data_IF_132091530065
#
_entry.id   IF_132091530065
#
_cell.length_a   1.000
_cell.length_b   1.000
_cell.length_c   1.000
_cell.angle_alpha   90.00
_cell.angle_beta   90.00
_cell.angle_gamma   90.00
#
_symmetry.space_group_name_H-M   'P 1'
#
loop_
_entity.id
_entity.type
_entity.pdbx_description
1 polymer ?
#
# COMPACT_ATOMS: atom_id res chain seq x y z
N UNK A 1 -15.95 3.27 -5.78
CA UNK A 1 -14.51 2.40 -5.03
C UNK A 1 -14.38 2.60 -3.56
N UNK A 2 -13.69 1.51 -3.08
CA UNK A 2 -13.23 1.13 -1.48
C UNK A 2 -12.48 1.60 -1.30
N UNK A 3 -12.73 2.11 0.28
CA UNK A 3 -11.67 2.42 1.08
C UNK A 3 -11.42 1.43 1.87
N UNK A 4 -9.77 1.58 2.36
CA UNK A 4 -9.59 0.10 2.90
C UNK A 4 -8.87 0.57 4.22
N UNK A 5 -8.27 0.05 5.60
CA UNK A 5 -7.92 0.50 6.46
C UNK A 5 -6.56 -1.01 6.91
N UNK A 6 -6.03 -0.34 7.18
CA UNK A 6 -4.79 -1.78 7.06
C UNK A 6 -3.67 -1.11 8.22
N UNK A 7 -3.17 -2.44 9.01
CA UNK A 7 -2.82 -2.26 10.28
C UNK A 7 -0.70 -1.99 9.60
N UNK A 8 0.42 -1.83 10.67
CA UNK A 8 1.73 -2.19 10.48
C UNK A 8 1.82 -4.32 10.51
N UNK A 9 1.71 -4.64 9.45
CA UNK A 9 1.76 -5.62 9.54
C UNK A 9 2.72 -6.60 9.57
N UNK A 10 2.90 -7.25 10.81
CA UNK A 10 4.25 -8.35 10.95
C UNK A 10 4.93 -7.37 11.63
N UNK A 11 4.78 -6.28 12.09
CA UNK A 11 5.92 -5.17 12.73
C UNK A 11 6.07 -5.19 14.30
N UNK A 12 5.18 -5.82 14.70
CA UNK A 12 4.71 -6.14 16.09
C UNK A 12 5.76 -7.19 16.51
N UNK A 13 5.08 -8.56 17.16
CA UNK A 13 5.47 -9.76 17.59
C UNK A 13 6.43 -10.58 16.50
N UNK A 14 5.95 -10.59 14.97
CA UNK A 14 6.93 -10.68 14.10
C UNK A 14 7.96 -10.08 13.96
N UNK A 15 8.91 -8.89 14.61
CA UNK A 15 9.81 -8.11 14.95
C UNK A 15 10.20 -7.69 12.90
N UNK A 16 9.02 -8.14 12.09
CA UNK A 16 9.25 -7.11 10.62
C UNK A 16 9.47 -5.38 10.90
N UNK A 17 11.13 -5.24 10.11
CA UNK A 17 11.64 -3.53 10.12
C UNK A 17 10.19 -2.81 9.43
N UNK A 18 9.82 -2.18 9.67
CA UNK A 18 8.71 -1.11 10.01
C UNK A 18 8.71 -0.01 8.99
N UNK A 19 10.05 0.31 8.69
CA UNK A 19 10.53 0.49 7.59
C UNK A 19 10.49 -0.10 5.75
N UNK A 20 11.04 -0.95 5.98
CA UNK A 20 10.85 -2.49 5.21
C UNK A 20 9.28 -3.06 4.56
N UNK A 21 8.56 -2.99 5.62
CA UNK A 21 7.19 -3.24 5.30
C UNK A 21 6.27 -1.82 4.97
N UNK A 22 6.93 -0.81 5.03
CA UNK A 22 6.11 0.66 4.48
C UNK A 22 6.74 0.63 2.94
N UNK A 23 7.82 0.38 2.67
CA UNK A 23 8.48 -0.14 1.69
C UNK A 23 7.67 -0.87 0.46
N UNK A 24 7.16 -1.85 1.21
CA UNK A 24 6.77 -2.75 0.16
C UNK A 24 4.98 -2.77 -0.15
N UNK A 25 4.30 -1.98 0.66
CA UNK A 25 3.16 -1.62 0.99
C UNK A 25 3.41 0.12 -0.04
N UNK A 26 4.43 0.40 -0.24
CA UNK A 26 4.68 1.68 -1.37
C UNK A 26 4.38 0.76 -2.68
N UNK A 27 5.34 0.23 -2.94
CA UNK A 27 4.92 -0.85 -4.42
C UNK A 27 3.93 -0.98 -4.47
N UNK A 28 3.18 -1.63 -4.03
CA UNK A 28 1.62 -2.27 -3.59
C UNK A 28 0.94 -1.25 -4.42
N UNK A 29 1.00 0.08 -3.96
CA UNK A 29 -0.20 1.08 -3.30
C UNK A 29 -0.03 1.47 -5.49
N UNK A 30 1.06 1.61 -6.04
CA UNK A 30 1.79 1.87 -7.00
C UNK A 30 0.84 0.51 -7.91
N UNK A 31 1.51 -0.68 -7.56
CA UNK A 31 0.89 -1.94 -8.65
C UNK A 31 -0.76 -1.72 -8.98
N UNK A 32 -1.07 -1.46 -7.68
CA UNK A 32 -2.87 -1.85 -7.54
C UNK A 32 -3.47 -0.27 -7.47
N UNK A 33 -2.57 1.18 -8.21
CA UNK A 33 -3.10 2.31 -8.71
C UNK A 33 -4.20 1.99 -9.26
N UNK A 34 -5.55 2.89 -9.06
CA UNK A 34 -7.12 3.29 -8.79
C UNK A 34 -8.11 1.40 -8.67
N UNK A 35 -7.25 0.85 -7.67
CA UNK A 35 -8.35 -0.47 -7.37
C UNK A 35 -9.10 0.34 -5.63
N UNK A 36 -8.57 1.15 -5.10
CA UNK A 36 -8.72 2.05 -3.92
C UNK A 36 -8.71 3.40 -3.97
N UNK A 37 -9.92 4.16 -3.31
CA UNK A 37 -10.06 5.34 -3.25
C UNK A 37 -9.06 6.14 -2.11
N UNK A 38 -8.94 5.14 -1.25
CA UNK A 38 -8.23 5.78 0.19
C UNK A 38 -7.48 4.71 0.94
N UNK A 39 -5.96 4.54 0.68
CA UNK A 39 -5.72 3.41 2.13
C UNK A 39 -5.22 4.25 2.91
N UNK A 40 -5.82 3.97 4.53
CA UNK A 40 -5.54 4.55 5.72
C UNK A 40 -4.61 3.58 6.07
N UNK A 41 -3.34 3.71 7.26
CA UNK A 41 -2.64 2.85 8.01
C UNK A 41 -3.06 3.52 9.14
N UNK A 42 -3.43 2.33 9.92
CA UNK A 42 -4.26 2.51 11.63
C UNK A 42 -2.96 1.69 12.84
N UNK A 43 -2.31 2.01 13.48
CA UNK A 43 -1.32 1.87 14.64
C UNK A 43 -1.97 1.82 15.44
N UNK A 44 -1.42 1.06 16.65
CA UNK A 44 -0.89 0.88 18.14
C UNK A 44 0.30 0.73 18.22
N UNK A 45 1.19 1.72 18.57
CA UNK A 45 2.43 1.29 19.29
C UNK A 45 2.45 1.03 20.74
N UNK A 46 2.10 -0.52 21.14
CA UNK A 46 2.19 -1.44 22.34
C UNK A 46 3.55 -1.29 22.80
N UNK A 47 3.80 -2.59 23.90
CA UNK A 47 5.33 -3.25 24.63
C UNK A 47 6.21 -3.60 23.00
N UNK A 48 5.86 -3.97 21.74
CA UNK A 48 6.25 -4.52 20.90
C UNK A 48 7.13 -3.22 20.30
N UNK A 49 7.07 -1.89 20.58
CA UNK A 49 7.33 -0.70 19.68
C UNK A 49 8.81 -0.12 21.09
N UNK A 50 9.55 0.64 20.60
CA UNK A 50 10.50 1.60 21.15
C UNK A 50 11.98 0.61 21.69
N UNK A 51 12.02 -0.45 21.05
CA UNK A 51 12.70 -0.96 21.36
C UNK A 51 13.98 -1.59 20.45
N UNK A 52 15.09 -1.88 20.32
CA UNK A 52 16.31 -2.32 19.32
C UNK A 52 15.78 -2.21 18.01
N UNK A 53 14.56 -3.05 17.87
CA UNK A 53 14.29 -3.87 16.33
C UNK A 53 13.15 -2.67 16.03
N UNK A 54 12.27 -1.80 16.70
CA UNK A 54 11.49 -1.45 16.31
C UNK A 54 11.48 0.11 16.85
N UNK A 55 12.90 0.75 17.37
CA UNK A 55 12.72 2.02 17.48
C UNK A 55 12.62 3.29 17.69
N UNK A 56 11.46 3.28 15.85
CA UNK A 56 10.99 4.88 16.40
C UNK A 56 9.25 4.48 16.18
N UNK A 57 8.74 2.91 16.67
CA UNK A 57 7.45 2.94 16.33
C UNK A 57 6.66 2.39 14.84
N UNK A 58 5.57 1.89 14.82
CA UNK A 58 5.22 1.71 13.43
C UNK A 58 4.86 3.23 13.09
N UNK A 59 4.46 4.12 13.42
CA UNK A 59 3.61 5.54 13.03
C UNK A 59 4.83 6.43 12.44
N UNK A 60 5.80 6.63 13.03
CA UNK A 60 6.70 7.47 12.27
C UNK A 60 7.49 6.59 10.64
N UNK A 61 7.94 5.21 10.69
CA UNK A 61 8.58 5.00 9.40
C UNK A 61 7.39 4.95 8.49
N UNK A 62 5.71 4.38 8.60
CA UNK A 62 5.07 4.48 7.59
C UNK A 62 4.25 5.99 7.63
N UNK A 63 4.22 6.88 7.75
CA UNK A 63 3.79 8.48 7.93
C UNK A 63 5.12 8.94 7.11
N UNK A 64 6.29 8.38 7.07
CA UNK A 64 7.49 9.32 6.01
C UNK A 64 6.89 8.56 4.98
N UNK A 65 6.97 7.38 4.56
CA UNK A 65 7.03 6.88 3.61
C UNK A 65 5.68 7.18 2.74
N UNK A 66 4.59 7.13 3.73
CA UNK A 66 3.11 6.66 2.89
C UNK A 66 1.97 8.10 3.29
N UNK A 67 2.72 8.97 3.95
CA UNK A 67 1.79 10.40 4.05
C UNK A 67 1.58 11.08 3.08
N UNK A 68 0.28 11.31 2.69
CA UNK A 68 0.18 11.62 1.34
C UNK A 68 0.29 11.53 0.31
N UNK A 69 0.70 10.24 -0.18
CA UNK A 69 1.15 9.59 -0.95
C UNK A 69 -0.37 9.54 -2.09
N UNK A 70 -0.30 10.24 -3.38
CA UNK A 70 -1.67 9.71 -4.40
C UNK A 70 -0.56 9.29 -6.03
N UNK A 71 -1.54 8.55 -5.57
CA UNK A 71 -1.46 8.01 -7.18
C UNK A 71 -2.41 7.60 -8.24
N UNK A 72 -2.55 7.88 -9.31
CA UNK A 72 -3.04 7.93 -10.42
C UNK A 72 -2.97 6.46 -11.22
N UNK A 73 -4.26 6.27 -12.05
CA UNK A 73 -4.18 5.16 -12.38
C UNK A 73 -3.54 5.40 -13.64
N UNK A 74 -2.75 4.12 -14.14
CA UNK A 74 -1.89 4.30 -15.47
C UNK A 74 -3.00 4.96 -16.84
N UNK A 75 -2.79 6.47 -17.01
CA UNK A 75 -3.15 6.83 -18.27
C UNK A 75 -3.67 6.09 -19.57
N UNK A 76 -2.53 5.32 -19.92
CA UNK A 76 -2.18 3.99 -21.34
C UNK A 76 -2.65 2.90 -21.11
N UNK A 77 -3.71 2.41 -20.81
CA UNK A 77 -4.16 1.21 -20.98
C UNK A 77 -3.38 0.63 -22.18
N UNK A 78 -2.42 -0.90 -21.79
CA UNK A 78 -2.10 -1.73 -23.09
C UNK A 78 -3.08 -2.07 -23.12
N UNK A 79 -3.45 -2.56 -24.72
CA UNK A 79 -4.27 -3.75 -25.06
C UNK A 79 -4.07 -5.10 -24.84
N UNK A 80 -4.33 -5.97 -24.37
CA UNK A 80 -3.87 -7.32 -24.21
C UNK A 80 -2.69 -6.97 -22.55
N UNK A 81 -3.04 -5.78 -21.73
CA UNK A 81 -2.27 -5.77 -20.55
C UNK A 81 -2.29 -6.03 -19.61
N UNK A 82 -1.61 -6.34 -18.34
CA UNK A 82 -2.18 -6.72 -17.29
C UNK A 82 -1.84 -5.67 -16.46
N UNK A 83 -3.03 -5.15 -15.73
CA UNK A 83 -2.73 -4.19 -14.26
C UNK A 83 -3.03 -4.75 -12.94
N UNK A 84 -2.33 -3.83 -12.15
CA UNK A 84 -2.22 -5.47 -11.01
C UNK A 84 -1.49 -6.65 -11.10
N UNK A 85 -1.71 -7.58 -9.99
CA UNK A 85 -1.05 -8.77 -10.25
C UNK A 85 -1.76 -9.39 -11.11
N UNK A 86 -2.68 -9.17 -11.13
CA UNK A 86 -3.96 -10.31 -12.77
C UNK A 86 -4.91 -9.82 -13.20
N UNK A 87 -5.12 -8.57 -13.64
CA UNK A 87 -6.42 -7.87 -13.96
C UNK A 87 -6.11 -7.63 -16.15
N UNK A 88 -6.56 -8.47 -16.55
CA UNK A 88 -6.50 -8.47 -17.57
C UNK A 88 -7.13 -7.45 -18.38
N UNK A 89 -6.83 -6.65 -19.08
CA UNK A 89 -7.70 -4.97 -19.44
C UNK A 89 -8.47 -5.38 -20.98
N UNK A 90 -9.14 -6.16 -21.04
CA UNK A 90 -9.92 -6.44 -22.23
C UNK A 90 -10.82 -5.31 -22.74
N UNK A 91 -10.36 -4.39 -23.98
CA UNK A 91 -11.25 -3.41 -24.65
C UNK A 91 -12.01 -4.19 -25.10
N UNK A 92 -13.80 -4.11 -24.71
CA UNK A 92 -15.03 -4.60 -25.35
C UNK A 92 -15.52 -3.18 -26.68
N UNK A 93 -15.06 -3.83 -27.76
CA UNK A 93 -14.99 -3.42 -28.72
C UNK A 93 -16.59 -2.91 -29.16
N UNK A 94 -17.70 -2.36 -28.27
CA UNK A 94 -19.02 -2.25 -27.99
C UNK A 94 -19.19 -1.00 -27.73
N UNK A 95 -19.34 0.18 -27.99
CA UNK A 95 -19.50 1.73 -27.74
C UNK A 95 -19.65 2.39 -28.59
N UNK A 96 -20.43 2.52 -29.48
CA UNK A 96 -20.87 3.54 -30.20
C UNK A 96 -20.58 4.73 -29.83
#
# INVERSE_FOLDING_TARGET
>A
MKTTIISAFGCGAFKNPPEHVALLFKSLIYQYAGYFKKVYFAFVDDHNTGNQINPDGNFLPFKTILDGLNVHPPTTIRVNGVSGPNRVLNKTSDGK
#
